data_IF_077665320281
#
_entry.id   IF_077665320281
#
_cell.length_a   1.000
_cell.length_b   1.000
_cell.length_c   1.000
_cell.angle_alpha   90.00
_cell.angle_beta   90.00
_cell.angle_gamma   90.00
#
_symmetry.space_group_name_H-M   'P 1'
#
loop_
_entity.id
_entity.type
_entity.pdbx_description
1 polymer ?
#
# COMPACT_ATOMS: atom_id res chain seq x y z
N UNK A 1 -15.05 -2.29 3.83
CA UNK A 1 -15.65 -2.61 5.02
C UNK A 1 -14.49 -3.44 5.47
N UNK A 2 -13.32 -3.24 4.92
CA UNK A 2 -11.65 -3.45 6.16
C UNK A 2 -10.91 -2.30 6.66
N UNK A 3 -11.44 -1.40 6.42
CA UNK A 3 -11.18 -0.46 7.56
C UNK A 3 -11.55 0.22 8.57
N UNK A 4 -12.88 -0.28 8.17
CA UNK A 4 -14.09 0.16 9.40
C UNK A 4 -13.51 -1.36 10.55
N UNK A 5 -13.31 -2.21 9.87
CA UNK A 5 -13.36 -3.49 10.91
C UNK A 5 -11.87 -3.30 11.83
N UNK A 6 -11.24 -2.90 10.80
CA UNK A 6 -9.69 -2.79 11.61
C UNK A 6 -9.63 -1.46 12.66
N UNK A 7 -10.21 -0.66 12.26
CA UNK A 7 -10.45 0.99 13.16
C UNK A 7 -10.98 0.24 14.82
N UNK A 8 -12.44 -0.61 14.42
CA UNK A 8 -12.92 -1.22 15.54
C UNK A 8 -12.07 -2.07 16.01
N UNK A 9 -11.63 -2.95 15.98
CA UNK A 9 -10.44 -4.13 16.31
C UNK A 9 -9.78 -2.99 17.21
N UNK A 10 -8.44 -1.98 16.66
CA UNK A 10 -7.75 -1.16 17.58
C UNK A 10 -8.75 -0.37 18.18
N UNK A 11 -10.08 -0.08 17.92
CA UNK A 11 -11.10 0.49 19.85
C UNK A 11 -11.05 -0.24 21.01
N UNK A 12 -11.16 -1.41 20.41
CA UNK A 12 -11.88 -2.83 21.24
C UNK A 12 -10.45 -3.16 21.67
N UNK A 13 -9.21 -2.72 21.24
CA UNK A 13 -7.88 -3.48 21.85
C UNK A 13 -7.47 -2.31 22.69
N UNK A 14 -7.16 -1.24 22.43
CA UNK A 14 -7.04 0.16 23.10
C UNK A 14 -7.70 0.75 24.39
N UNK A 15 -9.24 0.70 23.88
CA UNK A 15 -10.49 0.45 24.75
C UNK A 15 -10.17 -0.25 26.07
N UNK A 16 -10.04 -1.18 25.76
CA UNK A 16 -9.50 -2.40 27.18
C UNK A 16 -8.20 -1.94 27.97
N UNK A 17 -7.45 -1.17 27.51
CA UNK A 17 -6.49 -0.84 28.02
C UNK A 17 -6.70 0.30 28.60
N UNK A 18 -7.59 1.22 28.18
CA UNK A 18 -8.01 2.30 29.14
C UNK A 18 -8.76 2.13 30.72
N UNK A 19 -9.48 0.78 30.39
CA UNK A 19 -10.95 0.68 31.03
C UNK A 19 -9.75 -0.14 32.59
N UNK A 20 -8.98 -1.07 31.94
CA UNK A 20 -8.30 -1.33 33.28
C UNK A 20 -6.83 -0.29 34.11
N UNK A 21 -6.88 1.14 33.20
CA UNK A 21 -5.97 1.91 33.69
C UNK A 21 -7.06 2.82 34.80
N UNK A 22 -8.80 3.04 34.18
CA UNK A 22 -9.00 3.67 35.02
C UNK A 22 -9.75 2.64 36.22
N UNK A 23 -9.96 1.73 36.25
CA UNK A 23 -10.49 0.62 37.64
C UNK A 23 -9.20 0.74 38.47
N UNK A 24 -7.79 0.63 37.87
CA UNK A 24 -6.61 0.84 39.01
C UNK A 24 -6.48 2.01 39.44
N UNK A 25 -6.73 3.17 39.14
CA UNK A 25 -6.93 4.82 39.68
C UNK A 25 -7.94 4.21 40.36
N UNK A 26 -9.43 3.82 40.20
CA UNK A 26 -10.57 4.17 41.36
C UNK A 26 -10.70 2.98 42.15
N UNK A 27 -9.53 2.41 43.22
CA UNK A 27 -9.19 1.75 44.20
C UNK A 27 -10.11 0.49 44.12
N UNK A 28 -10.42 -0.10 42.94
CA UNK A 28 -11.09 -1.18 42.75
C UNK A 28 -10.69 -2.71 42.85
N UNK A 29 -10.54 -3.01 43.60
CA UNK A 29 -10.55 -4.94 43.52
C UNK A 29 -10.48 -5.25 41.84
N UNK A 30 -8.93 -5.28 41.18
CA UNK A 30 -9.30 -6.13 39.71
C UNK A 30 -8.87 -7.59 40.09
N UNK A 31 -10.01 -7.99 40.11
CA UNK A 31 -9.55 -10.31 39.90
C UNK A 31 -8.50 -10.38 38.55
N UNK A 32 -7.62 -11.40 39.26
CA UNK A 32 -6.72 -11.98 38.28
C UNK A 32 -7.00 -12.28 36.96
N UNK A 33 -8.03 -12.90 36.71
CA UNK A 33 -9.00 -13.45 35.83
C UNK A 33 -9.13 -12.19 34.41
N UNK A 34 -9.04 -11.07 34.96
CA UNK A 34 -9.08 -9.76 33.98
C UNK A 34 -8.03 -9.42 32.92
N UNK A 35 -6.85 -9.81 33.85
CA UNK A 35 -5.29 -9.69 32.79
C UNK A 35 -5.53 -10.61 31.87
N UNK A 36 -6.04 -11.89 31.50
CA UNK A 36 -5.68 -12.57 30.50
C UNK A 36 -6.09 -11.76 28.95
N UNK A 37 -7.88 -11.43 29.55
CA UNK A 37 -8.24 -10.87 28.63
C UNK A 37 -8.10 -9.95 27.85
N UNK A 38 -7.37 -8.70 28.92
CA UNK A 38 -7.07 -7.29 28.28
C UNK A 38 -5.35 -7.75 27.42
N UNK A 39 -4.73 -8.20 28.40
CA UNK A 39 -3.39 -8.63 27.40
C UNK A 39 -3.75 -9.22 26.07
N UNK A 40 -4.49 -10.00 25.77
CA UNK A 40 -5.13 -10.61 24.41
C UNK A 40 -5.37 -9.37 23.81
N UNK A 41 -6.51 -8.61 24.39
CA UNK A 41 -6.62 -7.26 23.76
C UNK A 41 -5.94 -5.93 23.16
N UNK A 42 -5.27 -5.88 23.84
CA UNK A 42 -3.89 -5.01 23.58
C UNK A 42 -2.54 -6.08 22.76
N UNK A 43 -2.55 -7.24 22.85
CA UNK A 43 -1.73 -7.98 21.66
C UNK A 43 -3.22 -7.42 20.16
N UNK A 44 -4.13 -7.51 20.24
CA UNK A 44 -4.99 -8.01 18.89
C UNK A 44 -4.92 -6.29 18.56
N UNK A 45 -5.12 -5.20 19.54
CA UNK A 45 -5.14 -3.59 19.34
C UNK A 45 -3.50 -3.52 18.35
N UNK A 46 -2.71 -3.90 18.86
CA UNK A 46 -0.99 -3.46 18.47
C UNK A 46 -1.00 -4.30 17.16
N UNK A 47 -1.14 -5.62 17.18
CA UNK A 47 -1.04 -6.17 15.74
C UNK A 47 -1.83 -5.49 14.54
N UNK A 48 -2.78 -5.70 14.89
CA UNK A 48 -3.90 -4.67 14.00
C UNK A 48 -3.55 -3.66 13.61
N UNK A 49 -2.95 -2.50 14.17
CA UNK A 49 -2.05 -1.49 13.65
C UNK A 49 -1.33 -1.37 12.87
N UNK A 50 0.01 -2.25 13.36
CA UNK A 50 1.03 -2.53 12.71
C UNK A 50 0.40 -3.32 11.27
N UNK A 51 -0.69 -4.40 10.94
CA UNK A 51 -0.95 -4.48 9.88
C UNK A 51 -1.11 -3.34 9.06
N UNK A 52 -2.74 -2.42 9.35
CA UNK A 52 -2.95 -1.33 9.10
C UNK A 52 -1.88 -0.08 8.53
N UNK A 53 -0.96 -0.44 9.36
CA UNK A 53 0.18 0.44 9.22
C UNK A 53 0.52 0.37 7.47
N UNK A 54 0.76 -0.53 7.47
CA UNK A 54 1.60 -1.40 6.26
C UNK A 54 0.77 -1.52 4.49
N UNK A 55 -0.46 -1.90 5.82
CA UNK A 55 -1.70 -1.27 4.45
C UNK A 55 -1.95 -0.32 4.19
N UNK A 56 -1.85 0.74 4.68
CA UNK A 56 -2.23 2.11 4.18
C UNK A 56 -0.77 2.87 3.54
N UNK A 57 0.61 2.21 3.88
CA UNK A 57 1.34 2.83 3.20
C UNK A 57 1.16 1.60 2.09
N UNK A 58 1.14 0.69 2.10
CA UNK A 58 0.89 0.07 -0.03
C UNK A 58 -0.49 0.89 -0.51
N UNK A 59 -1.64 1.17 -0.02
CA UNK A 59 -2.26 1.71 -0.97
C UNK A 59 -2.19 3.30 -1.22
N UNK A 60 -1.55 3.82 -0.10
CA UNK A 60 -0.95 5.03 -0.32
C UNK A 60 0.06 5.23 -1.78
N UNK A 61 1.11 4.00 -1.53
CA UNK A 61 2.18 4.16 -2.81
C UNK A 61 1.53 3.93 -4.31
N UNK A 62 -0.03 3.44 -4.24
CA UNK A 62 -0.24 2.43 -5.43
C UNK A 62 -1.34 4.01 -5.77
N UNK A 63 -1.72 4.44 -4.33
CA UNK A 63 -2.57 5.90 -5.56
C UNK A 63 -1.73 6.96 -5.76
N UNK A 64 -0.77 7.38 -5.46
CA UNK A 64 0.69 8.36 -5.63
C UNK A 64 1.32 7.78 -6.60
N UNK A 65 1.44 6.26 -7.11
CA UNK A 65 2.25 6.12 -8.59
C UNK A 65 0.82 6.50 -9.81
N UNK A 66 0.04 6.19 -9.39
CA UNK A 66 -1.86 6.35 -10.42
C UNK A 66 -1.61 7.74 -10.69
N UNK A 67 -1.60 8.20 -9.33
CA UNK A 67 -2.14 9.93 -9.83
C UNK A 67 -0.73 10.50 -10.19
N UNK A 68 0.61 10.01 -9.91
CA UNK A 68 1.60 10.78 -10.99
C UNK A 68 1.52 10.13 -12.26
N UNK A 69 0.98 8.95 -12.91
CA UNK A 69 0.75 8.41 -14.13
C UNK A 69 0.14 9.35 -14.56
N UNK A 70 -1.17 9.92 -14.07
CA UNK A 70 -2.10 10.62 -14.84
C UNK A 70 -1.95 12.14 -15.08
N UNK A 71 -1.10 12.49 -14.40
CA UNK A 71 -0.53 13.78 -14.84
C UNK A 71 1.11 13.98 -15.36
N UNK A 72 1.38 12.73 -15.61
CA UNK A 72 2.21 12.75 -16.92
C UNK A 72 1.46 12.27 -18.28
N UNK A 73 0.70 11.85 -18.10
CA UNK A 73 -0.51 11.21 -19.31
C UNK A 73 -1.26 12.72 -19.41
N UNK A 74 -1.82 13.45 -18.91
CA UNK A 74 -1.80 14.52 -19.03
C UNK A 74 -0.74 15.58 -19.91
N UNK A 75 0.23 15.36 -19.30
CA UNK A 75 1.42 16.71 -20.08
C UNK A 75 1.51 16.16 -21.06
N UNK A 76 1.86 14.66 -21.00
CA UNK A 76 1.95 14.14 -22.70
C UNK A 76 1.29 14.14 -23.84
N UNK A 77 -0.34 14.22 -23.30
CA UNK A 77 -1.10 14.60 -24.65
C UNK A 77 -1.24 16.10 -24.75
N UNK A 78 -0.92 17.33 -23.76
CA UNK A 78 -0.63 18.51 -23.90
C UNK A 78 0.83 18.93 -24.85
N UNK A 79 1.81 18.11 -24.76
CA UNK A 79 3.03 18.06 -25.81
C UNK A 79 2.26 17.71 -27.07
N UNK A 80 1.87 16.49 -27.28
CA UNK A 80 1.71 16.20 -28.35
C UNK A 80 0.78 16.97 -29.19
N UNK A 81 -0.39 17.61 -28.59
CA UNK A 81 -1.11 18.44 -28.93
C UNK A 81 -0.67 19.49 -29.66
N UNK A 82 0.45 20.08 -28.95
CA UNK A 82 1.24 21.60 -29.28
C UNK A 82 2.51 20.79 -30.38
N UNK A 83 2.83 19.45 -30.68
CA UNK A 83 3.32 19.27 -31.32
C UNK A 83 2.53 19.16 -33.11
N UNK A 84 1.65 18.52 -32.72
CA UNK A 84 0.53 18.74 -33.74
C UNK A 84 0.20 19.88 -34.48
N UNK A 85 0.04 20.71 -33.49
CA UNK A 85 -0.52 21.76 -34.32
C UNK A 85 0.49 23.01 -34.77
N UNK A 86 1.77 22.64 -34.06
CA UNK A 86 3.25 23.32 -34.95
C UNK A 86 3.27 22.75 -36.22
N UNK A 87 3.02 21.01 -36.36
CA UNK A 87 3.53 20.56 -37.40
C UNK A 87 2.10 21.07 -38.39
N UNK A 88 1.09 20.93 -38.56
CA UNK A 88 -0.05 22.06 -39.17
C UNK A 88 0.56 23.40 -39.37
N UNK A 89 0.85 24.07 -38.66
CA UNK A 89 1.36 25.35 -38.90
C UNK A 89 2.49 25.56 -40.00
N UNK A 90 3.62 24.54 -39.17
CA UNK A 90 5.02 24.80 -40.48
C UNK A 90 4.24 24.08 -41.37
N UNK A 91 4.00 23.36 -42.11
CA UNK A 91 2.98 22.87 -43.18
C UNK A 91 2.54 24.02 -43.73
N UNK A 92 1.65 24.49 -43.63
CA UNK A 92 0.89 25.93 -44.03
C UNK A 92 1.63 26.86 -44.43
N UNK A 93 2.14 27.08 -43.59
CA UNK A 93 3.47 28.78 -43.86
C UNK A 93 4.83 28.39 -44.77
N UNK A 94 5.24 27.25 -44.34
CA UNK A 94 6.76 26.69 -44.97
C UNK A 94 7.03 25.84 -46.23
N UNK A 95 7.50 25.71 -46.82
CA UNK A 95 7.78 24.76 -47.81
C UNK A 95 8.97 24.62 -47.68
N UNK A 96 9.26 23.37 -46.47
CA UNK A 96 10.39 22.99 -46.07
C UNK A 96 10.49 21.74 -44.84
N UNK A 97 10.76 20.67 -44.74
CA UNK A 97 10.94 19.65 -43.81
C UNK A 97 11.00 20.25 -42.31
N UNK A 98 10.14 20.05 -41.72
CA UNK A 98 9.99 20.38 -39.93
C UNK A 98 11.23 20.10 -39.67
N UNK A 99 11.99 20.77 -38.82
CA UNK A 99 13.34 20.32 -38.09
C UNK A 99 13.44 19.22 -37.36
N UNK A 100 14.04 18.20 -37.61
CA UNK A 100 14.09 17.66 -36.73
C UNK A 100 14.15 17.27 -35.42
N UNK A 101 15.23 18.04 -35.19
CA UNK A 101 15.59 18.84 -33.72
C UNK A 101 14.21 19.02 -32.71
N UNK A 102 13.43 19.47 -33.42
CA UNK A 102 12.23 19.85 -32.35
C UNK A 102 11.35 18.69 -32.36
N UNK A 103 11.22 18.21 -33.50
CA UNK A 103 10.05 16.88 -33.15
C UNK A 103 10.62 16.13 -32.64
N UNK A 104 11.66 15.70 -32.38
CA UNK A 104 12.41 14.61 -31.55
C UNK A 104 12.57 15.39 -30.32
N UNK A 105 12.56 16.50 -29.74
CA UNK A 105 12.70 17.13 -28.23
C UNK A 105 11.16 16.87 -27.78
N UNK A 106 10.23 17.25 -28.83
CA UNK A 106 8.65 17.51 -28.50
C UNK A 106 8.36 15.65 -28.08
N UNK A 107 8.65 14.81 -29.00
CA UNK A 107 8.16 13.83 -28.72
C UNK A 107 8.79 12.46 -28.25
N UNK A 108 9.87 12.74 -27.46
CA UNK A 108 11.24 12.06 -26.64
C UNK A 108 10.13 11.71 -25.63
N UNK A 109 10.37 10.58 -24.97
CA UNK A 109 9.51 9.66 -24.24
C UNK A 109 7.75 10.03 -23.91
N UNK A 110 7.44 10.41 -25.22
CA UNK A 110 5.95 10.47 -24.81
C UNK A 110 5.14 9.33 -24.77
N UNK A 111 4.75 9.02 -23.68
CA UNK A 111 3.75 7.90 -23.39
C UNK A 111 4.60 6.80 -22.63
N UNK A 112 5.50 6.74 -22.88
CA UNK A 112 7.00 5.99 -22.30
C UNK A 112 6.14 5.56 -20.52
N UNK A 113 5.92 4.35 -20.63
CA UNK A 113 5.16 4.09 -19.15
C UNK A 113 6.12 2.73 -18.66
N UNK A 114 6.85 2.50 -17.82
CA UNK A 114 7.66 1.84 -16.73
C UNK A 114 6.27 0.68 -16.39
N UNK A 115 6.03 -0.47 -17.02
CA UNK A 115 5.04 -1.33 -15.82
C UNK A 115 5.94 -1.60 -14.37
N UNK A 116 4.44 -0.72 -13.97
CA UNK A 116 4.64 -0.85 -12.22
C UNK A 116 4.96 -2.36 -11.86
N UNK A 117 5.96 -2.88 -11.30
CA UNK A 117 6.41 -4.15 -10.03
C UNK A 117 4.99 -4.39 -9.76
N UNK A 118 3.92 -5.21 -10.06
CA UNK A 118 3.02 -5.88 -9.62
C UNK A 118 3.29 -5.83 -8.05
N UNK A 119 2.67 -5.10 -7.16
CA UNK A 119 2.69 -5.33 -5.48
C UNK A 119 1.83 -6.39 -5.11
N UNK A 120 2.54 -7.10 -5.12
CA UNK A 120 2.40 -8.79 -4.73
C UNK A 120 1.21 -8.49 -3.71
N UNK A 121 0.40 -9.42 -3.32
CA UNK A 121 -0.47 -9.28 -2.25
C UNK A 121 -0.42 -9.77 -1.22
N UNK A 122 -0.35 -9.00 -0.05
CA UNK A 122 0.50 -9.48 1.52
C UNK A 122 0.21 -11.18 1.90
N UNK A 123 -1.05 -11.67 0.98
CA UNK A 123 -1.42 -12.97 0.83
C UNK A 123 -0.48 -14.04 -0.12
N UNK A 124 -0.05 -13.19 -0.80
CA UNK A 124 0.94 -13.78 -1.54
C UNK A 124 2.44 -14.17 -1.12
N UNK A 125 2.49 -13.37 -0.68
CA UNK A 125 4.05 -12.98 0.39
C UNK A 125 3.62 -14.27 1.95
N UNK A 126 2.65 -14.22 2.29
CA UNK A 126 2.20 -15.15 3.29
C UNK A 126 2.10 -16.72 2.40
N UNK A 127 1.50 -16.90 1.24
CA UNK A 127 1.51 -18.07 0.78
C UNK A 127 2.36 -18.33 -0.20
N UNK A 128 3.65 -18.07 -0.27
CA UNK A 128 4.67 -18.32 -0.73
C UNK A 128 6.22 -18.59 0.15
N UNK A 129 5.61 -17.88 1.47
CA UNK A 129 6.28 -17.87 2.78
C UNK A 129 6.24 -19.49 3.51
N UNK A 130 4.24 -19.83 2.94
CA UNK A 130 3.94 -21.09 3.38
C UNK A 130 4.01 -22.19 2.72
N UNK A 131 4.50 -21.73 1.33
CA UNK A 131 4.60 -22.57 0.17
C UNK A 131 6.57 -23.48 0.32
N UNK A 132 7.21 -22.58 0.65
CA UNK A 132 8.09 -22.46 1.54
C UNK A 132 8.48 -23.39 2.41
N UNK A 133 7.72 -23.29 3.60
CA UNK A 133 7.47 -24.77 4.21
C UNK A 133 7.17 -25.42 3.64
N UNK A 134 8.44 -26.83 3.64
CA UNK A 134 8.15 -27.97 2.77
C UNK A 134 8.04 -28.85 3.90
N UNK A 135 7.37 -29.45 4.98
CA UNK A 135 6.91 -29.73 6.00
C UNK A 135 7.07 -29.20 7.44
N UNK A 136 5.29 -29.32 8.01
CA UNK A 136 4.88 -28.84 9.34
C UNK A 136 4.52 -29.96 10.30
N UNK A 137 5.10 -30.82 10.49
CA UNK A 137 4.80 -32.26 11.49
C UNK A 137 4.57 -31.27 12.87
N UNK A 138 3.29 -31.30 13.35
CA UNK A 138 2.83 -31.00 14.89
C UNK A 138 2.82 -32.52 15.43
N UNK A 139 3.79 -33.35 16.00
CA UNK A 139 3.74 -33.66 17.34
C UNK A 139 3.10 -33.38 18.64
N UNK A 140 2.35 -34.03 19.47
CA UNK A 140 2.53 -33.62 20.95
C UNK A 140 3.93 -33.42 21.57
N UNK A 141 4.43 -32.68 21.91
CA UNK A 141 5.70 -32.07 22.18
C UNK A 141 7.16 -32.30 21.84
N UNK A 142 7.07 -32.03 20.39
CA UNK A 142 8.14 -31.37 19.43
C UNK A 142 8.01 -31.05 18.77
N UNK A 143 8.24 -29.53 18.48
CA UNK A 143 8.32 -28.85 17.20
C UNK A 143 9.50 -29.30 16.18
N UNK A 144 9.36 -29.60 15.40
CA UNK A 144 10.75 -29.90 14.21
C UNK A 144 10.38 -29.48 13.00
N UNK A 145 11.08 -28.04 13.24
CA UNK A 145 11.13 -27.24 11.84
C UNK A 145 12.57 -27.73 10.88
N UNK A 146 12.37 -28.69 10.06
CA UNK A 146 13.03 -29.05 8.88
C UNK A 146 13.18 -27.34 7.93
N UNK A 147 14.22 -27.11 7.40
CA UNK A 147 14.61 -25.79 6.48
C UNK A 147 14.39 -26.41 4.91
#
# INVERSE_FOLDING_TARGET
>A
MTHSLCVVLMAIGYGSAVTLIAFSWADTAVNYFHYGPVAAALLLGVTTTVYYLRWLDSWSKIHSDAEILNQRLETDVLRAAWLAEFLLEWDKEKTGQVPDNVTEAFSRGLFEFSESESVAHPYEDLASAFKRLKRFSIRPGEINIER
#
